data_IF_758081104641
#
_entry.id   IF_758081104641
#
_cell.length_a   1.000
_cell.length_b   1.000
_cell.length_c   1.000
_cell.angle_alpha   90.00
_cell.angle_beta   90.00
_cell.angle_gamma   90.00
#
_symmetry.space_group_name_H-M   'P 1'
#
loop_
_entity.id
_entity.type
_entity.pdbx_description
1 polymer ?
#
# COMPACT_ATOMS: atom_id res chain seq x y z
N UNK A 1 -13.13 -10.88 -3.30
CA UNK A 1 -12.58 -9.28 -2.89
C UNK A 1 -12.25 -9.52 -1.31
N UNK A 2 -11.14 -9.36 -0.75
CA UNK A 2 -11.10 -9.12 0.64
C UNK A 2 -10.87 -7.66 0.94
N UNK A 3 -11.67 -7.78 1.82
CA UNK A 3 -11.44 -5.58 2.37
C UNK A 3 -10.64 -5.38 3.37
N UNK A 4 -9.19 -4.46 3.20
CA UNK A 4 -8.50 -3.77 4.02
C UNK A 4 -9.27 -2.50 4.18
N UNK A 5 -8.47 -2.30 5.89
CA UNK A 5 -8.17 -0.75 6.03
C UNK A 5 -7.17 0.03 5.73
N UNK A 6 -6.84 0.74 5.02
CA UNK A 6 -5.06 0.95 5.45
C UNK A 6 -5.01 1.69 6.56
N UNK A 7 -4.03 1.58 7.92
CA UNK A 7 -3.67 1.73 9.06
C UNK A 7 -2.25 2.33 8.99
N UNK A 8 -1.43 2.40 8.33
CA UNK A 8 -0.24 3.21 8.29
C UNK A 8 0.37 3.04 6.96
N UNK A 9 1.18 3.91 6.19
CA UNK A 9 1.46 3.90 5.32
C UNK A 9 3.03 4.34 5.12
N UNK A 10 4.35 3.27 5.35
CA UNK A 10 5.84 3.69 5.25
C UNK A 10 6.11 4.04 3.91
N UNK A 11 6.15 5.51 3.77
CA UNK A 11 6.97 6.10 2.73
C UNK A 11 8.69 5.59 2.03
N UNK A 12 8.98 5.19 0.93
CA UNK A 12 10.21 4.46 0.64
C UNK A 12 11.32 5.89 1.17
N UNK A 13 11.98 5.74 1.84
CA UNK A 13 13.30 6.32 1.96
C UNK A 13 14.44 6.62 1.34
N UNK A 14 14.77 7.14 0.34
CA UNK A 14 15.77 6.63 -0.39
C UNK A 14 17.02 7.94 -0.26
N UNK A 15 16.96 8.74 0.77
CA UNK A 15 18.43 9.37 1.42
C UNK A 15 18.81 10.78 0.24
N UNK A 16 19.89 11.02 0.69
CA UNK A 16 20.17 11.73 -0.36
C UNK A 16 21.28 11.61 -1.68
N UNK A 17 21.10 9.80 -1.53
CA UNK A 17 21.86 9.15 -2.43
C UNK A 17 21.00 9.03 -4.13
N UNK A 18 20.12 9.26 -4.11
CA UNK A 18 19.15 9.56 -4.58
C UNK A 18 18.38 8.03 -5.51
N UNK A 19 17.46 8.26 -6.21
CA UNK A 19 16.49 6.93 -6.60
C UNK A 19 17.91 6.17 -7.54
N UNK A 20 18.32 4.79 -7.36
CA UNK A 20 18.53 4.18 -8.72
C UNK A 20 17.49 4.01 -10.06
N UNK A 21 18.25 4.24 -11.19
CA UNK A 21 17.74 4.38 -12.45
C UNK A 21 16.22 3.37 -12.87
N UNK A 22 15.35 3.80 -12.78
CA UNK A 22 14.44 3.11 -13.46
C UNK A 22 14.10 1.83 -11.82
N UNK A 23 13.89 1.90 -10.72
CA UNK A 23 13.25 1.54 -9.84
C UNK A 23 11.60 2.23 -9.31
N UNK A 24 10.75 1.36 -9.62
CA UNK A 24 9.63 2.11 -8.78
C UNK A 24 9.58 2.08 -7.46
N UNK A 25 9.39 3.14 -6.95
CA UNK A 25 9.20 3.23 -5.37
C UNK A 25 8.04 2.41 -4.65
N UNK A 26 8.51 1.92 -3.50
CA UNK A 26 7.22 1.01 -3.14
C UNK A 26 7.26 1.17 -1.37
N UNK A 27 6.19 1.58 -1.17
CA UNK A 27 5.51 1.84 0.04
C UNK A 27 5.34 0.62 0.79
N UNK A 28 5.72 0.52 2.38
CA UNK A 28 5.07 -0.61 3.18
C UNK A 28 3.70 -0.16 3.99
N UNK A 29 3.05 -1.17 3.67
CA UNK A 29 1.51 -0.68 3.81
C UNK A 29 0.95 -1.75 4.86
N UNK A 30 0.64 -1.11 6.05
CA UNK A 30 0.12 -2.34 7.14
C UNK A 30 -1.51 -2.03 6.58
N UNK A 31 -1.77 -2.69 6.76
CA UNK A 31 -3.35 -3.45 6.49
C UNK A 31 -4.06 -4.20 7.40
N UNK A 32 -5.22 -3.56 7.92
CA UNK A 32 -6.53 -4.43 8.81
C UNK A 32 -7.34 -4.84 7.82
N UNK A 33 -7.52 -6.56 8.47
CA UNK A 33 -8.24 -7.33 7.66
C UNK A 33 -9.98 -6.84 8.28
N UNK A 34 -11.08 -5.99 7.82
CA UNK A 34 -12.05 -5.61 8.24
C UNK A 34 -12.92 -6.90 8.39
N UNK A 35 -12.87 -8.12 7.68
CA UNK A 35 -13.24 -9.64 8.54
C UNK A 35 -13.31 -10.04 9.95
N UNK A 36 -11.27 -9.97 10.09
CA UNK A 36 -11.25 -10.73 11.51
C UNK A 36 -10.32 -9.55 12.22
N UNK A 37 -10.27 -8.93 11.59
CA UNK A 37 -9.25 -8.08 12.57
C UNK A 37 -7.79 -8.21 12.20
N UNK A 38 -7.00 -9.11 11.26
CA UNK A 38 -5.76 -9.71 11.17
C UNK A 38 -5.02 -8.36 10.40
N UNK A 39 -3.61 -7.80 11.11
CA UNK A 39 -2.72 -6.72 10.47
C UNK A 39 -2.04 -8.05 9.62
N UNK A 40 -2.09 -7.18 8.31
CA UNK A 40 -1.00 -8.00 7.22
C UNK A 40 -0.08 -7.00 6.65
N UNK A 41 1.10 -6.90 6.08
CA UNK A 41 1.73 -5.72 5.11
C UNK A 41 2.12 -5.91 3.91
N UNK A 42 1.89 -4.92 3.14
CA UNK A 42 1.96 -5.14 1.44
C UNK A 42 2.90 -4.30 1.27
N UNK A 43 3.46 -4.77 0.14
CA UNK A 43 4.25 -3.51 -0.46
C UNK A 43 3.45 -3.02 -1.65
N UNK A 44 3.29 -2.14 -2.08
CA UNK A 44 2.22 -1.29 -2.68
C UNK A 44 3.21 -0.09 -3.74
N UNK A 45 3.20 0.11 -5.12
CA UNK A 45 3.95 1.16 -5.55
C UNK A 45 3.27 2.57 -4.96
N UNK A 46 4.27 3.40 -4.43
CA UNK A 46 4.16 4.93 -3.84
C UNK A 46 3.65 5.61 -4.84
N UNK A 47 3.82 5.93 -6.41
CA UNK A 47 2.51 6.41 -7.35
C UNK A 47 1.33 5.77 -7.13
N UNK A 48 1.40 4.49 -7.03
CA UNK A 48 -0.08 3.71 -7.29
C UNK A 48 -1.08 4.53 -5.99
N UNK A 49 -0.48 4.56 -4.83
CA UNK A 49 -1.21 4.87 -3.58
C UNK A 49 -1.27 6.48 -4.07
N UNK A 50 -0.97 7.08 -4.54
CA UNK A 50 -0.97 8.66 -4.86
C UNK A 50 -1.98 8.89 -5.87
N UNK A 51 -1.65 8.10 -7.39
CA UNK A 51 -3.20 7.74 -7.96
C UNK A 51 -4.50 7.62 -7.75
N UNK A 52 -4.46 6.90 -6.94
CA UNK A 52 -5.93 5.98 -6.77
C UNK A 52 -6.10 6.84 -5.59
N UNK A 53 -5.70 8.35 -4.79
CA UNK A 53 -5.96 8.82 -2.99
C UNK A 53 -5.82 7.89 -2.07
N UNK A 54 -5.26 7.02 -1.94
CA UNK A 54 -4.93 5.70 -0.98
C UNK A 54 -4.01 6.58 0.33
N UNK A 55 -4.63 6.99 1.32
CA UNK A 55 -4.39 7.71 2.34
C UNK A 55 -4.49 6.28 3.88
N UNK A 56 -4.05 6.63 4.64
CA UNK A 56 -4.16 6.40 5.82
C UNK A 56 -5.77 6.32 6.20
N UNK A 57 -6.40 5.18 6.80
CA UNK A 57 -7.95 5.33 6.82
C UNK A 57 -8.46 4.68 5.92
N UNK A 58 -7.33 5.20 4.42
CA UNK A 58 -8.62 4.28 3.48
C UNK A 58 -9.08 2.53 3.41
N UNK A 59 -10.18 2.62 2.88
CA UNK A 59 -10.42 1.09 2.82
C UNK A 59 -10.37 1.23 1.07
N UNK A 60 -9.69 -0.45 0.66
CA UNK A 60 -9.32 -0.78 -0.16
C UNK A 60 -9.25 -2.24 -0.05
N UNK A 61 -9.39 -2.95 -1.27
CA UNK A 61 -9.64 -4.17 -1.75
C UNK A 61 -9.03 -4.89 -2.59
N UNK A 62 -8.56 -6.41 -1.86
CA UNK A 62 -7.96 -7.03 -2.85
C UNK A 62 -8.53 -8.36 -3.43
N UNK A 63 -8.37 -8.67 -5.18
CA UNK A 63 -9.12 -9.45 -5.45
C UNK A 63 -8.26 -11.03 -5.55
N UNK A 64 -8.39 -11.83 -5.88
CA UNK A 64 -7.90 -13.27 -6.18
C UNK A 64 -6.57 -13.03 -7.03
N UNK A 65 -6.46 -12.30 -7.72
CA UNK A 65 -5.15 -12.04 -8.71
C UNK A 65 -4.21 -11.24 -7.70
N UNK A 66 -4.61 -10.35 -6.58
CA UNK A 66 -3.55 -9.71 -5.68
C UNK A 66 -3.29 -8.10 -6.35
N UNK A 67 -4.59 -7.80 -7.49
CA UNK A 67 -4.85 -6.60 -7.40
C UNK A 67 -5.58 -5.31 -6.18
N UNK A 68 -4.95 -4.12 -6.27
CA UNK A 68 -5.68 -3.55 -5.21
C UNK A 68 -6.56 -2.46 -5.64
N UNK A 69 -7.49 -2.15 -5.35
CA UNK A 69 -8.46 -1.33 -5.37
C UNK A 69 -8.75 -0.53 -4.45
N UNK A 70 -9.35 0.93 -4.35
CA UNK A 70 -10.16 1.54 -3.59
C UNK A 70 -11.63 0.98 -4.05
#
# INVERSE_FOLDING_TARGET
MIKYEVVEIEEPDFGCEGRPDEAVPMAKVTLRSVKDGVMTMAEIADGYLYQEEIDEGSIIYQNDAGIWRK
#
